data_IF_467912010027
#
_entry.id   IF_467912010027
#
_cell.length_a   1.000
_cell.length_b   1.000
_cell.length_c   1.000
_cell.angle_alpha   90.00
_cell.angle_beta   90.00
_cell.angle_gamma   90.00
#
_symmetry.space_group_name_H-M   'P 1'
#
loop_
_entity.id
_entity.type
_entity.pdbx_description
1 polymer ?
#
# COMPACT_ATOMS: atom_id res chain seq x y z
N UNK A 1 12.97 -6.63 -4.40
CA UNK A 1 12.29 -6.11 -3.07
C UNK A 1 11.23 -5.09 -3.89
N UNK A 2 10.00 -5.45 -4.06
CA UNK A 2 8.76 -4.56 -4.75
C UNK A 2 8.27 -3.37 -4.03
N UNK A 3 8.68 -2.31 -4.89
CA UNK A 3 8.34 -0.53 -4.40
C UNK A 3 7.19 -0.97 -3.71
N UNK A 4 5.92 -1.72 -3.73
CA UNK A 4 4.49 -1.61 -3.34
C UNK A 4 4.99 -1.89 -1.62
N UNK A 5 5.78 -2.80 -1.44
CA UNK A 5 5.69 -3.23 0.28
C UNK A 5 6.58 -2.04 1.06
N UNK A 6 7.26 -0.92 0.51
CA UNK A 6 7.26 0.24 1.55
C UNK A 6 6.24 0.77 2.26
N UNK A 7 4.97 0.54 1.51
CA UNK A 7 4.08 1.20 1.97
C UNK A 7 2.86 0.92 2.58
N UNK A 8 3.28 -0.70 2.85
CA UNK A 8 2.17 -1.29 3.78
C UNK A 8 3.34 -1.93 5.13
N UNK A 9 2.35 -1.84 6.12
CA UNK A 9 3.00 -2.53 7.02
C UNK A 9 3.26 -4.11 7.15
N UNK A 10 4.09 -4.95 8.30
CA UNK A 10 4.25 -6.15 8.02
C UNK A 10 2.94 -6.94 8.20
N UNK A 11 2.02 -6.45 8.72
CA UNK A 11 0.47 -7.27 8.74
C UNK A 11 -0.14 -7.08 7.55
N UNK A 12 0.08 -6.31 6.55
CA UNK A 12 -0.03 -6.48 5.74
C UNK A 12 -1.26 -5.08 5.83
N UNK A 13 -1.65 -4.04 6.28
CA UNK A 13 -2.00 -2.71 6.76
C UNK A 13 -1.38 -1.49 5.47
N UNK A 14 -1.73 -1.08 5.46
CA UNK A 14 -1.92 0.21 4.27
C UNK A 14 -1.33 1.27 5.50
N UNK A 15 0.10 1.84 4.85
CA UNK A 15 0.67 2.75 6.28
C UNK A 15 -0.38 4.23 6.07
N UNK A 16 -0.29 4.62 6.58
CA UNK A 16 -0.75 6.30 6.95
C UNK A 16 0.02 7.16 5.52
N UNK A 17 -0.84 8.37 5.63
CA UNK A 17 0.02 9.19 4.53
C UNK A 17 1.20 10.13 5.62
N UNK A 18 0.55 10.14 6.65
CA UNK A 18 2.03 10.66 7.82
C UNK A 18 3.24 10.13 7.89
N UNK A 19 3.08 8.45 7.83
CA UNK A 19 4.46 7.55 7.80
C UNK A 19 4.88 7.58 6.70
N UNK A 20 4.21 7.55 5.47
CA UNK A 20 4.33 7.52 3.94
C UNK A 20 5.45 8.94 3.56
N UNK A 21 4.50 10.11 3.89
CA UNK A 21 5.33 11.48 3.80
C UNK A 21 4.73 11.71 2.23
N UNK A 22 3.80 11.41 1.79
CA UNK A 22 3.26 11.70 0.73
C UNK A 22 2.61 12.66 0.43
N UNK A 23 2.36 13.17 -0.52
CA UNK A 23 1.04 13.96 -0.61
C UNK A 23 0.00 13.35 -1.04
N UNK A 24 -1.35 14.22 -0.66
CA UNK A 24 -2.76 13.73 -0.83
C UNK A 24 -3.11 12.97 -2.19
N UNK A 25 -1.92 13.33 -3.48
CA UNK A 25 -2.91 12.69 -4.52
C UNK A 25 -1.59 11.96 -4.83
N UNK A 26 -0.85 11.68 -4.22
CA UNK A 26 0.19 10.58 -4.55
C UNK A 26 -0.71 9.12 -3.52
N UNK A 27 -0.77 9.35 -2.41
CA UNK A 27 -1.39 8.56 -1.26
C UNK A 27 -2.99 7.92 -1.88
N UNK A 28 -3.52 8.06 -2.74
CA UNK A 28 -4.86 7.97 -3.50
C UNK A 28 -4.58 6.87 -4.43
N UNK A 29 -3.58 7.04 -5.81
CA UNK A 29 -2.97 6.73 -6.42
C UNK A 29 -2.19 5.53 -5.57
N UNK A 30 -1.27 5.38 -4.52
CA UNK A 30 -1.13 4.33 -4.21
C UNK A 30 -1.96 3.55 -3.15
N UNK A 31 -2.98 3.86 -2.29
CA UNK A 31 -4.50 3.16 -2.12
C UNK A 31 -5.00 2.34 -2.82
N UNK A 32 -5.39 2.66 -4.59
CA UNK A 32 -6.14 2.10 -5.54
C UNK A 32 -4.76 1.22 -6.04
N UNK A 33 -3.76 1.45 -6.05
CA UNK A 33 -2.95 0.44 -6.83
C UNK A 33 -2.54 -1.04 -5.66
N UNK A 34 -2.71 -0.31 -4.43
CA UNK A 34 -2.52 -1.88 -3.62
C UNK A 34 -3.61 -2.75 -3.40
N UNK A 35 -5.32 -1.95 -3.23
CA UNK A 35 -6.42 -2.23 -3.97
C UNK A 35 -6.18 -3.46 -4.63
N UNK A 36 -6.23 -2.90 -5.61
CA UNK A 36 -5.76 -3.77 -7.25
C UNK A 36 -5.08 -4.92 -6.68
N UNK A 37 -3.95 -4.38 -6.65
CA UNK A 37 -2.76 -5.63 -6.77
C UNK A 37 -3.55 -6.89 -5.10
N UNK A 38 -4.24 -6.26 -4.35
CA UNK A 38 -4.94 -7.26 -3.28
C UNK A 38 -5.96 -8.26 -4.05
N UNK A 39 -7.04 -7.63 -4.60
CA UNK A 39 -7.31 -8.16 -5.47
C UNK A 39 -7.52 -9.31 -6.50
N UNK A 40 -5.70 -9.04 -7.26
CA UNK A 40 -5.26 -9.50 -8.18
C UNK A 40 -3.90 -10.64 -7.18
N UNK A 41 -4.39 -10.89 -6.11
CA UNK A 41 -3.56 -11.58 -5.13
C UNK A 41 -2.10 -11.77 -5.37
N UNK A 42 -1.73 -10.51 -5.65
CA UNK A 42 -0.30 -10.03 -5.74
C UNK A 42 0.48 -9.72 -4.02
N UNK A 43 -0.43 -8.94 -3.44
CA UNK A 43 -0.24 -8.26 -2.15
C UNK A 43 -1.58 -9.17 -1.16
N UNK A 44 -0.94 -9.88 0.13
CA UNK A 44 -2.07 -10.21 0.96
C UNK A 44 -2.66 -9.31 1.96
N UNK A 45 -4.20 -9.66 1.95
CA UNK A 45 -4.70 -8.62 3.04
C UNK A 45 -4.69 -8.81 4.50
N UNK A 46 -4.25 -10.09 4.86
CA UNK A 46 -3.50 -10.48 6.42
C UNK A 46 -2.35 -11.27 6.06
N UNK A 47 -1.20 -10.72 6.77
CA UNK A 47 0.58 -11.48 6.91
C UNK A 47 0.65 -12.27 8.51
#
# INVERSE_FOLDING_TARGET
MSLMNKFISRQGKILSRQVNQLTLKQQRFVTLAIKQARILSLLPFIA
#
